data_IF_542856314568
#
_entry.id   IF_542856314568
#
_cell.length_a   1.000
_cell.length_b   1.000
_cell.length_c   1.000
_cell.angle_alpha   90.00
_cell.angle_beta   90.00
_cell.angle_gamma   90.00
#
_symmetry.space_group_name_H-M   'P 1'
#
loop_
_entity.id
_entity.type
_entity.pdbx_description
1 polymer ?
#
# COMPACT_ATOMS: atom_id res chain seq x y z
N UNK A 1 2.03 4.40 -2.93
CA UNK A 1 0.33 4.65 -2.11
C UNK A 1 0.60 4.38 -0.69
N UNK A 2 0.17 3.37 -0.14
CA UNK A 2 0.19 2.74 1.45
C UNK A 2 0.79 3.60 2.15
N UNK A 3 2.16 3.24 2.02
CA UNK A 3 3.61 4.05 2.76
C UNK A 3 3.07 5.82 3.34
N UNK A 4 3.15 6.13 1.51
CA UNK A 4 2.89 7.07 1.76
C UNK A 4 1.87 7.74 2.00
N UNK A 5 1.12 7.30 2.70
CA UNK A 5 -0.10 7.68 3.05
C UNK A 5 0.12 7.32 4.59
N UNK A 6 1.28 7.17 4.73
CA UNK A 6 1.37 6.90 6.54
C UNK A 6 1.59 5.93 7.09
N UNK A 7 1.05 4.80 6.36
CA UNK A 7 0.98 3.20 7.11
C UNK A 7 2.19 2.68 7.26
N UNK A 8 2.69 2.00 8.24
CA UNK A 8 3.53 0.86 8.05
C UNK A 8 4.94 2.22 9.59
N UNK A 9 4.07 3.31 9.79
CA UNK A 9 4.68 4.09 10.84
C UNK A 9 4.80 3.58 12.00
N UNK A 10 5.39 3.46 13.20
CA UNK A 10 4.78 2.67 14.40
C UNK A 10 4.79 4.06 15.14
N UNK A 11 4.02 3.83 15.96
CA UNK A 11 3.05 4.92 16.84
C UNK A 11 4.25 5.72 17.81
N UNK A 12 4.38 6.85 18.31
CA UNK A 12 5.50 7.65 18.76
C UNK A 12 4.82 7.70 20.42
N UNK A 13 3.76 7.49 20.87
CA UNK A 13 3.31 7.59 22.05
C UNK A 13 2.84 5.70 22.60
N UNK A 14 2.64 4.80 21.66
CA UNK A 14 2.30 3.43 22.38
C UNK A 14 2.81 2.22 20.96
N UNK A 15 3.86 2.33 21.12
CA UNK A 15 4.23 1.63 19.75
C UNK A 15 5.70 0.86 20.13
N UNK A 16 6.10 -0.47 19.12
CA UNK A 16 7.57 -1.21 19.84
C UNK A 16 8.67 -0.49 19.24
N UNK A 17 8.81 0.72 18.84
CA UNK A 17 9.90 1.76 18.23
C UNK A 17 10.11 0.82 17.49
N UNK A 18 11.77 0.74 17.50
CA UNK A 18 13.26 0.34 16.21
C UNK A 18 12.84 -1.12 15.86
N UNK A 19 11.58 -1.71 16.46
CA UNK A 19 11.98 -3.33 16.60
C UNK A 19 10.73 -3.42 15.99
N UNK A 20 9.57 -2.59 16.23
CA UNK A 20 8.35 -2.29 15.40
C UNK A 20 8.70 -2.21 13.94
N UNK A 21 9.24 -1.25 14.06
CA UNK A 21 9.80 -0.43 12.63
C UNK A 21 10.39 -0.94 11.51
N UNK A 22 11.24 -2.01 11.97
CA UNK A 22 12.09 -3.15 11.28
C UNK A 22 10.85 -4.48 10.32
N UNK A 23 9.41 -4.48 11.12
CA UNK A 23 8.56 -5.45 10.77
C UNK A 23 7.46 -4.41 10.07
N UNK A 24 7.06 -3.29 10.21
CA UNK A 24 6.00 -2.21 9.58
C UNK A 24 5.83 -2.78 7.95
N UNK A 25 7.08 -2.97 7.51
CA UNK A 25 6.70 -3.94 5.53
C UNK A 25 5.75 -4.79 5.55
N UNK A 26 5.76 -5.39 6.51
CA UNK A 26 5.02 -7.04 6.89
C UNK A 26 3.57 -6.79 6.60
N UNK A 27 3.55 -6.05 7.29
CA UNK A 27 2.04 -5.42 8.32
C UNK A 27 1.87 -4.54 6.73
N UNK A 28 2.19 -3.33 6.52
CA UNK A 28 1.72 -2.78 5.36
C UNK A 28 1.60 -3.77 4.03
N UNK A 29 2.45 -4.61 3.98
CA UNK A 29 2.03 -5.58 2.83
C UNK A 29 0.75 -6.85 2.94
N UNK A 30 0.39 -7.09 4.08
CA UNK A 30 -0.83 -8.14 4.16
C UNK A 30 -1.88 -7.11 4.36
N UNK A 31 -1.79 -6.07 4.33
CA UNK A 31 -3.19 -4.72 4.83
C UNK A 31 -3.10 -4.56 3.32
N UNK A 32 -2.41 -4.43 2.50
CA UNK A 32 -2.10 -4.26 0.82
C UNK A 32 -3.08 -6.03 0.38
N UNK A 33 -2.76 -7.16 0.74
CA UNK A 33 -3.05 -8.08 0.53
C UNK A 33 -4.73 -8.34 0.52
N UNK A 34 -4.98 -7.67 1.93
CA UNK A 34 -6.59 -7.80 2.61
C UNK A 34 -7.69 -7.27 1.83
N UNK A 35 -6.58 -6.20 1.28
CA UNK A 35 -7.79 -4.93 0.47
C UNK A 35 -7.84 -5.13 -0.73
N UNK A 36 -6.56 -5.79 -1.80
CA UNK A 36 -7.14 -6.81 -3.37
C UNK A 36 -8.10 -7.71 -2.83
N UNK A 37 -7.95 -8.44 -1.91
CA UNK A 37 -9.18 -9.80 -1.40
C UNK A 37 -10.36 -9.23 -1.26
N UNK A 38 -10.25 -7.96 -0.78
CA UNK A 38 -11.72 -7.33 -0.61
C UNK A 38 -12.43 -6.95 -2.00
N UNK A 39 -11.87 -6.99 -2.98
CA UNK A 39 -11.95 -6.42 -4.38
C UNK A 39 -11.57 -5.14 -4.95
N UNK A 40 -10.14 -4.33 -4.45
CA UNK A 40 -9.49 -3.47 -4.49
C UNK A 40 -9.98 -2.42 -4.78
N UNK A 41 -9.27 -1.45 -4.84
CA UNK A 41 -9.15 -0.28 -4.87
C UNK A 41 -9.48 0.89 -6.42
N UNK A 42 -9.26 -0.54 -7.68
CA UNK A 42 -9.75 0.03 -9.09
C UNK A 42 -7.99 0.74 -10.00
N UNK A 43 -7.36 0.84 -8.99
CA UNK A 43 -6.03 0.69 -9.52
C UNK A 43 -5.64 0.29 -10.85
N UNK A 44 -5.69 -0.92 -10.69
CA UNK A 44 -5.21 -1.76 -11.88
C UNK A 44 -6.00 -1.39 -13.13
N UNK A 45 -7.43 -1.17 -13.31
CA UNK A 45 -8.19 -0.24 -14.40
C UNK A 45 -7.59 0.83 -14.50
N UNK A 46 -7.06 1.83 -13.98
CA UNK A 46 -6.68 3.08 -14.30
C UNK A 46 -5.11 3.29 -14.82
N UNK A 47 -4.59 2.23 -14.25
CA UNK A 47 -3.43 1.72 -15.32
C UNK A 47 -3.37 1.16 -16.57
N UNK A 48 -4.23 0.40 -16.46
CA UNK A 48 -4.24 -0.46 -17.92
C UNK A 48 -5.13 0.46 -18.47
N UNK A 49 -5.98 1.64 -18.77
CA UNK A 49 -6.18 2.37 -19.33
C UNK A 49 -5.22 3.81 -19.55
N UNK A 50 -4.44 4.05 -18.68
CA UNK A 50 -3.08 5.23 -18.75
C UNK A 50 -2.52 4.59 -20.00
N UNK A 51 -1.70 3.24 -19.63
CA UNK A 51 -0.93 2.20 -20.77
C UNK A 51 -1.92 2.25 -21.92
N UNK A 52 -3.00 2.01 -22.01
CA UNK A 52 -3.42 2.10 -23.59
C UNK A 52 -3.53 3.07 -24.34
N UNK A 53 -3.89 4.47 -23.51
CA UNK A 53 -3.50 5.88 -23.92
C UNK A 53 -2.06 6.36 -24.79
N UNK A 54 -1.29 5.66 -23.40
CA UNK A 54 0.19 5.99 -24.51
C UNK A 54 0.83 5.17 -25.41
N UNK A 55 -0.07 4.04 -25.95
CA UNK A 55 -0.24 3.26 -27.00
C UNK A 55 -0.40 3.67 -27.93
N UNK A 56 -1.68 4.17 -27.87
CA UNK A 56 -2.73 5.01 -29.37
C UNK A 56 -2.19 6.23 -29.14
N UNK A 57 -1.20 7.66 -29.10
CA UNK A 57 -0.78 8.30 -29.12
C UNK A 57 0.44 8.38 -29.89
#
# INVERSE_FOLDING_TARGET
MLKAAGLGKTSSEFGGGVGEDQFGSFLVTEQARAMVDAGGIGLAESLFDALKDQQDG
#
